data_IF_763018992073
#
_entry.id   IF_763018992073
#
_cell.length_a   1.000
_cell.length_b   1.000
_cell.length_c   1.000
_cell.angle_alpha   90.00
_cell.angle_beta   90.00
_cell.angle_gamma   90.00
#
_symmetry.space_group_name_H-M   'P 1'
#
loop_
_entity.id
_entity.type
_entity.pdbx_description
1 polymer ?
#
# COMPACT_ATOMS: atom_id res chain seq x y z
N UNK A 1 -22.51 -5.91 -8.81
CA UNK A 1 -21.72 -5.72 -10.53
C UNK A 1 -21.78 -4.34 -10.32
N UNK A 2 -23.07 -3.22 -10.56
CA UNK A 2 -23.17 -2.01 -10.92
C UNK A 2 -22.43 -1.34 -10.37
N UNK A 3 -21.77 -1.64 -8.83
CA UNK A 3 -21.13 -1.05 -8.30
C UNK A 3 -19.90 -1.03 -8.42
N UNK A 4 -19.39 -2.53 -8.97
CA UNK A 4 -17.86 -2.32 -9.33
C UNK A 4 -16.99 -2.31 -10.72
N UNK A 5 -18.61 -1.53 -11.53
CA UNK A 5 -18.66 -1.23 -13.08
C UNK A 5 -18.37 0.46 -13.13
N UNK A 6 -19.13 1.23 -11.85
CA UNK A 6 -19.35 2.22 -11.55
C UNK A 6 -17.59 2.47 -10.89
N UNK A 7 -17.41 1.95 -9.58
CA UNK A 7 -15.96 2.28 -9.94
C UNK A 7 -15.15 2.12 -10.72
N UNK A 8 -14.77 1.11 -11.80
CA UNK A 8 -14.01 0.85 -12.57
C UNK A 8 -13.85 2.35 -13.35
N UNK A 9 -15.57 2.85 -14.07
CA UNK A 9 -15.40 3.72 -14.91
C UNK A 9 -15.21 4.91 -13.97
N UNK A 10 -14.95 5.62 -12.80
CA UNK A 10 -14.92 6.50 -11.88
C UNK A 10 -13.03 6.70 -12.24
N UNK A 11 -12.46 5.15 -11.67
CA UNK A 11 -11.26 5.17 -11.45
C UNK A 11 -10.66 5.64 -12.97
N UNK A 12 -11.45 5.14 -14.19
CA UNK A 12 -10.54 4.99 -15.57
C UNK A 12 -10.82 6.37 -16.22
N UNK A 13 -11.88 6.98 -15.76
CA UNK A 13 -11.78 8.41 -15.99
C UNK A 13 -10.68 9.49 -14.98
N UNK A 14 -10.68 9.16 -14.18
CA UNK A 14 -9.65 9.62 -13.88
C UNK A 14 -8.05 9.71 -13.77
N UNK A 15 -7.18 8.95 -14.65
CA UNK A 15 -6.18 8.67 -14.64
C UNK A 15 -5.23 9.68 -15.10
N UNK A 16 -6.02 10.44 -15.61
CA UNK A 16 -5.55 11.65 -16.74
C UNK A 16 -5.15 12.66 -15.57
N UNK A 17 -6.55 12.92 -14.46
CA UNK A 17 -6.48 14.07 -13.57
C UNK A 17 -5.58 13.91 -12.90
N UNK A 18 -5.23 12.59 -11.96
CA UNK A 18 -4.61 12.00 -10.93
C UNK A 18 -3.04 11.88 -11.08
N UNK A 19 -2.95 11.56 -13.01
CA UNK A 19 -1.30 11.84 -13.07
C UNK A 19 -0.80 13.17 -13.45
N UNK A 20 -1.77 13.91 -13.70
CA UNK A 20 -1.58 15.61 -13.53
C UNK A 20 -1.11 16.46 -12.31
N UNK A 21 -2.52 15.98 -11.05
CA UNK A 21 -1.60 16.33 -9.52
C UNK A 21 -0.35 15.68 -9.08
N UNK A 22 -0.75 14.27 -9.49
CA UNK A 22 0.65 13.72 -8.62
C UNK A 22 1.58 14.57 -9.80
N UNK A 23 2.05 14.69 -11.15
CA UNK A 23 3.29 15.60 -11.66
C UNK A 23 3.36 16.83 -11.01
N UNK A 24 2.25 17.22 -10.38
CA UNK A 24 2.57 18.64 -9.99
C UNK A 24 3.24 18.92 -8.74
N UNK A 25 2.52 17.72 -7.70
CA UNK A 25 3.33 17.03 -6.43
C UNK A 25 4.55 17.01 -6.55
N UNK A 26 5.37 16.19 -7.85
CA UNK A 26 6.98 16.27 -8.12
C UNK A 26 7.55 17.48 -8.63
N UNK A 27 7.19 18.71 -8.53
CA UNK A 27 7.50 19.62 -8.65
C UNK A 27 8.19 20.07 -7.52
N UNK A 28 7.60 19.82 -5.67
CA UNK A 28 7.75 20.26 -5.18
C UNK A 28 9.18 19.13 -4.24
N UNK A 29 9.84 18.44 -5.17
CA UNK A 29 10.83 17.20 -4.83
C UNK A 29 12.01 17.79 -4.49
N UNK A 30 12.51 19.08 -4.64
CA UNK A 30 13.20 19.31 -3.79
C UNK A 30 13.60 20.05 -2.81
N UNK A 31 12.30 20.64 -2.24
CA UNK A 31 11.82 20.94 -0.78
C UNK A 31 11.27 19.74 -0.12
N UNK A 32 10.98 18.52 0.14
CA UNK A 32 10.73 17.71 0.61
C UNK A 32 11.51 16.35 0.26
N UNK A 33 12.94 16.08 -0.14
CA UNK A 33 13.80 15.45 -0.81
C UNK A 33 13.97 14.90 0.44
N UNK A 34 14.93 15.53 1.53
CA UNK A 34 15.62 15.72 2.40
C UNK A 34 14.19 14.52 3.77
N UNK A 35 13.16 14.95 3.43
CA UNK A 35 12.46 14.66 4.99
C UNK A 35 11.65 13.12 4.49
N UNK A 36 12.03 12.68 2.94
CA UNK A 36 11.69 11.37 2.48
C UNK A 36 13.28 10.36 2.95
N UNK A 37 14.23 11.05 2.64
CA UNK A 37 15.26 10.21 3.01
C UNK A 37 15.41 9.63 4.30
N UNK A 38 14.74 11.03 5.68
CA UNK A 38 14.63 10.80 6.69
C UNK A 38 13.73 9.81 7.24
N UNK A 39 12.23 9.71 7.04
CA UNK A 39 11.66 9.12 6.78
C UNK A 39 12.08 7.39 6.41
N UNK A 40 12.23 7.14 5.34
CA UNK A 40 13.27 6.05 5.02
C UNK A 40 14.15 5.47 6.07
N UNK A 41 15.47 6.50 6.29
CA UNK A 41 16.64 6.04 7.32
C UNK A 41 15.96 5.41 8.73
N UNK A 42 14.87 6.16 9.03
CA UNK A 42 14.54 6.08 10.29
C UNK A 42 14.13 4.10 10.88
N UNK A 43 13.22 3.59 9.58
CA UNK A 43 12.91 2.31 9.62
C UNK A 43 14.19 1.68 9.93
N UNK A 44 15.21 1.44 9.69
CA UNK A 44 16.55 0.82 8.73
C UNK A 44 17.40 0.85 10.29
N UNK A 45 17.21 1.70 11.14
CA UNK A 45 18.04 1.37 12.67
C UNK A 45 17.05 1.14 14.20
N UNK A 46 15.68 0.84 13.79
CA UNK A 46 15.45 0.73 14.88
C UNK A 46 14.28 -0.56 15.12
N UNK A 47 14.50 -1.41 14.33
CA UNK A 47 13.88 -3.35 14.19
C UNK A 47 14.56 -3.91 13.53
N UNK A 48 14.77 -5.54 14.16
CA UNK A 48 15.41 -6.72 13.57
C UNK A 48 14.27 -6.78 11.78
N UNK A 49 13.37 -5.85 11.90
CA UNK A 49 12.63 -6.34 10.10
C UNK A 49 13.43 -5.27 9.54
N UNK A 50 13.92 -6.32 8.04
CA UNK A 50 14.87 -5.65 7.22
C UNK A 50 14.35 -4.51 6.46
N UNK A 51 15.37 -3.33 6.47
CA UNK A 51 15.25 -2.67 5.19
C UNK A 51 13.68 -2.10 4.59
N UNK A 52 12.44 -1.83 5.93
CA UNK A 52 11.31 -1.31 5.00
C UNK A 52 11.74 0.32 4.64
N UNK A 53 12.15 0.37 3.09
CA UNK A 53 12.57 1.76 2.59
C UNK A 53 10.98 2.12 2.67
N UNK A 54 10.98 3.75 3.29
CA UNK A 54 9.18 4.28 2.98
C UNK A 54 9.78 4.54 2.00
N UNK A 55 8.02 4.97 1.34
CA UNK A 55 7.36 4.87 0.06
C UNK A 55 6.82 6.06 0.46
N UNK A 56 7.16 7.31 0.17
CA UNK A 56 6.52 8.66 0.10
C UNK A 56 5.42 8.64 -1.47
N UNK A 57 5.77 7.83 -1.93
CA UNK A 57 4.79 8.06 -3.30
C UNK A 57 3.45 7.12 -2.68
N UNK A 58 3.58 6.62 -2.08
CA UNK A 58 2.43 6.13 -1.49
C UNK A 58 0.84 6.95 -0.74
N UNK A 59 1.88 7.42 -0.07
CA UNK A 59 0.87 8.48 0.71
C UNK A 59 0.21 9.68 -0.34
N UNK A 60 1.34 9.91 -1.39
CA UNK A 60 0.88 10.96 -2.36
C UNK A 60 -0.36 9.93 -3.88
N UNK A 61 0.26 9.00 -3.56
CA UNK A 61 -1.16 8.43 -4.41
C UNK A 61 -2.54 8.31 -3.02
N UNK A 62 -2.32 7.69 -2.61
CA UNK A 62 -3.39 7.73 -1.63
C UNK A 62 -4.11 8.91 -1.29
N UNK A 63 -3.51 10.35 -1.18
CA UNK A 63 -4.30 11.54 -1.15
C UNK A 63 -4.99 12.21 -2.43
N UNK A 64 -4.38 11.84 -3.28
CA UNK A 64 -4.97 12.39 -4.84
C UNK A 64 -6.05 11.28 -5.00
N UNK A 65 -5.84 10.22 -4.64
CA UNK A 65 -7.04 9.15 -5.18
C UNK A 65 -7.87 9.20 -4.65
N UNK A 66 -8.03 9.17 -3.29
CA UNK A 66 -9.08 9.79 -1.90
C UNK A 66 -9.73 11.09 -2.53
N UNK A 67 -9.15 11.86 -2.85
CA UNK A 67 -9.56 13.62 -3.14
C UNK A 67 -10.59 13.38 -4.35
N UNK A 68 -9.85 12.56 -5.31
CA UNK A 68 -10.46 12.27 -6.56
C UNK A 68 -11.93 11.86 -6.50
N UNK A 69 -11.67 10.60 -5.34
CA UNK A 69 -12.82 9.49 -5.58
C UNK A 69 -13.99 9.97 -4.99
N UNK A 70 -13.78 10.95 -3.75
CA UNK A 70 -14.71 11.40 -2.70
C UNK A 70 -15.79 12.70 -3.69
N UNK A 71 -15.09 13.56 -4.46
CA UNK A 71 -15.54 14.45 -5.16
C UNK A 71 -16.32 13.46 -6.37
N UNK A 72 -16.11 12.58 -6.85
CA UNK A 72 -16.75 11.95 -7.86
C UNK A 72 -17.87 11.13 -7.32
N UNK A 73 -17.48 10.34 -6.35
CA UNK A 73 -18.40 9.26 -5.26
C UNK A 73 -20.29 9.99 -4.89
N UNK A 74 -19.51 11.92 -4.39
CA UNK A 74 -20.67 12.70 -4.13
C UNK A 74 -21.41 13.52 -5.23
N UNK A 75 -21.01 13.33 -6.44
CA UNK A 75 -22.08 13.23 -7.48
C UNK A 75 -22.90 12.25 -8.31
N UNK A 76 -22.76 11.02 -7.15
CA UNK A 76 -22.92 9.99 -7.31
C UNK A 76 -24.20 9.68 -6.34
N UNK A 77 -24.10 10.98 -5.72
CA UNK A 77 -24.94 10.54 -3.90
C UNK A 77 -24.33 9.80 -2.96
N UNK A 78 -23.34 9.56 -3.25
CA UNK A 78 -22.63 8.98 -1.68
C UNK A 78 -22.69 9.89 -1.25
N UNK A 79 -22.93 10.01 0.08
CA UNK A 79 -21.93 10.63 1.23
C UNK A 79 -20.86 9.75 2.00
N UNK A 80 -20.04 11.01 2.48
CA UNK A 80 -18.59 10.72 2.85
C UNK A 80 -19.28 9.98 4.28
N UNK A 81 -18.58 8.91 4.78
CA UNK A 81 -18.66 8.36 6.01
C UNK A 81 -17.59 8.64 6.98
N UNK A 82 -16.93 9.01 7.31
CA UNK A 82 -15.66 9.16 8.42
C UNK A 82 -15.87 8.20 9.43
N UNK A 83 -15.59 6.78 9.03
CA UNK A 83 -15.63 6.06 10.80
C UNK A 83 -14.09 5.82 10.84
N UNK A 84 -13.47 6.60 12.12
CA UNK A 84 -12.53 5.75 12.54
C UNK A 84 -12.20 4.27 12.62
N UNK A 85 -12.65 4.09 12.13
CA UNK A 85 -12.61 2.24 11.90
C UNK A 85 -12.99 1.96 10.81
N UNK A 86 -12.67 2.40 9.35
CA UNK A 86 -12.79 1.57 8.24
C UNK A 86 -11.95 2.17 7.45
N UNK A 87 -12.01 1.37 6.09
CA UNK A 87 -11.12 2.03 5.09
C UNK A 87 -10.50 3.33 4.71
N UNK A 88 -9.41 2.88 3.94
CA UNK A 88 -8.90 4.42 3.64
C UNK A 88 -10.21 5.38 2.75
N UNK A 89 -11.35 4.27 2.16
CA UNK A 89 -12.26 5.32 2.03
C UNK A 89 -13.83 4.24 2.31
N UNK A 90 -14.81 5.75 2.91
CA UNK A 90 -15.80 5.00 3.54
C UNK A 90 -16.89 6.01 3.28
N UNK A 91 -18.12 5.56 2.30
CA UNK A 91 -18.95 6.52 1.77
C UNK A 91 -20.58 5.34 1.86
N UNK A 92 -21.82 6.22 2.21
CA UNK A 92 -22.83 5.74 2.29
C UNK A 92 -23.15 6.15 1.23
N UNK A 93 -24.67 4.85 0.39
CA UNK A 93 -25.46 5.05 -0.20
C UNK A 93 -27.12 5.13 0.62
N UNK A 94 -27.79 5.32 -0.17
CA UNK A 94 -29.28 4.95 0.33
C UNK A 94 -29.63 3.43 0.88
N UNK A 95 -29.02 2.78 0.22
CA UNK A 95 -29.34 1.31 0.46
C UNK A 95 -27.61 0.19 0.72
N UNK A 96 -26.98 0.64 0.71
CA UNK A 96 -25.29 0.19 1.23
C UNK A 96 -24.43 1.03 1.53
N UNK A 97 -23.22 0.76 2.41
CA UNK A 97 -21.68 1.29 2.41
C UNK A 97 -20.66 0.20 1.55
N UNK A 98 -20.33 1.45 0.80
CA UNK A 98 -18.75 1.51 0.21
C UNK A 98 -17.83 1.97 0.87
N UNK A 99 -16.84 0.32 0.98
CA UNK A 99 -15.79 0.50 1.66
C UNK A 99 -15.07 0.16 0.79
N UNK A 100 -13.60 1.03 0.57
CA UNK A 100 -12.87 1.36 -0.59
C UNK A 100 -11.24 1.22 0.31
N UNK A 101 -10.62 0.53 0.34
CA UNK A 101 -9.08 0.67 0.54
C UNK A 101 -8.45 0.51 -0.66
N UNK A 102 -7.34 1.52 -0.05
CA UNK A 102 -6.19 1.83 -1.17
C UNK A 102 -5.06 1.40 -0.62
N UNK A 103 -4.16 0.00 -2.03
CA UNK A 103 -2.80 0.17 -1.32
C UNK A 103 -2.19 0.33 -2.38
N UNK A 104 -1.18 0.32 -1.77
CA UNK A 104 0.06 0.43 -3.12
C UNK A 104 1.34 -1.28 -3.30
N UNK A 105 1.82 -1.33 -4.50
CA UNK A 105 2.71 -2.27 -4.17
C UNK A 105 3.66 -2.08 -4.94
N UNK A 106 5.02 -2.06 -4.77
CA UNK A 106 6.04 -2.45 -5.85
C UNK A 106 6.02 -3.39 -6.73
N UNK A 107 6.28 -2.74 -7.96
CA UNK A 107 6.72 -3.67 -9.36
C UNK A 107 7.11 -5.47 -8.79
N UNK A 108 8.39 -5.04 -8.14
CA UNK A 108 9.93 -6.06 -7.81
C UNK A 108 9.13 -6.92 -6.69
N UNK A 109 8.16 -6.35 -6.03
CA UNK A 109 7.66 -7.50 -4.60
C UNK A 109 5.96 -7.70 -5.25
N UNK A 110 6.43 -8.82 -6.10
CA UNK A 110 4.65 -9.63 -7.16
C UNK A 110 4.11 -10.15 -5.88
N UNK A 111 4.43 -10.92 -4.76
CA UNK A 111 3.86 -11.38 -3.68
C UNK A 111 2.67 -10.62 -3.21
N UNK A 112 2.89 -9.11 -3.27
CA UNK A 112 1.59 -8.44 -2.62
C UNK A 112 0.81 -8.08 -3.46
N UNK A 113 0.88 -7.94 -4.95
CA UNK A 113 -0.41 -7.99 -6.05
C UNK A 113 -0.45 -9.09 -6.78
N UNK A 114 0.33 -10.48 -6.09
CA UNK A 114 -0.23 -11.50 -7.13
C UNK A 114 -0.84 -12.39 -6.22
N UNK A 115 -2.26 -12.25 -6.96
CA UNK A 115 -3.11 -13.43 -6.79
C UNK A 115 -3.90 -13.54 -5.12
N UNK A 116 -3.05 -12.61 -4.24
CA UNK A 116 -3.83 -12.12 -2.97
C UNK A 116 -3.43 -10.57 -2.84
N UNK A 117 -4.21 -10.23 -1.83
CA UNK A 117 -3.95 -9.01 -1.11
C UNK A 117 -3.82 -8.71 0.44
N UNK A 118 -3.51 -8.45 0.80
CA UNK A 118 -3.40 -8.08 2.86
C UNK A 118 -4.29 -7.21 3.35
N UNK A 119 -4.97 -7.52 4.25
CA UNK A 119 -5.78 -6.40 4.54
C UNK A 119 -6.26 -6.75 6.16
N UNK A 120 -6.39 -5.22 6.65
CA UNK A 120 -6.29 -5.33 7.92
C UNK A 120 -7.72 -4.89 8.54
N UNK A 121 -7.82 -5.30 9.45
CA UNK A 121 -9.06 -5.92 10.86
C UNK A 121 -10.61 -5.04 9.98
N UNK A 122 -10.38 -3.58 9.70
CA UNK A 122 -11.50 -2.84 9.30
C UNK A 122 -11.19 -2.56 7.65
N UNK A 123 -10.82 -3.48 6.98
CA UNK A 123 -10.78 -3.36 5.56
C UNK A 123 -11.61 -5.03 4.65
N UNK A 124 -12.09 -5.33 5.61
CA UNK A 124 -13.09 -6.61 5.11
C UNK A 124 -14.28 -6.61 5.97
N UNK A 125 -15.36 -7.41 5.59
CA UNK A 125 -16.07 -7.61 6.67
C UNK A 125 -16.48 -9.94 7.10
N UNK A 126 -15.55 -10.40 5.93
CA UNK A 126 -15.58 -11.90 6.10
C UNK A 126 -14.95 -12.42 7.58
N UNK A 127 -14.73 -13.04 8.25
CA UNK A 127 -14.33 -13.82 8.83
C UNK A 127 -12.63 -14.97 8.38
N UNK A 128 -11.49 -14.75 8.80
CA UNK A 128 -10.48 -15.93 8.26
C UNK A 128 -9.88 -16.45 9.30
N UNK A 129 -9.56 -17.68 8.43
CA UNK A 129 -9.14 -19.19 9.11
C UNK A 129 -7.87 -18.47 9.53
N UNK A 130 -7.48 -18.95 11.30
CA UNK A 130 -6.04 -18.94 11.82
C UNK A 130 -5.37 -19.44 11.34
N UNK A 131 -3.97 -20.13 10.96
CA UNK A 131 -2.86 -20.83 11.22
C UNK A 131 -2.27 -21.15 12.37
N UNK A 132 -1.72 -22.60 12.17
CA UNK A 132 -0.93 -22.51 13.58
C UNK A 132 0.59 -22.37 13.12
N UNK A 133 0.92 -22.05 11.86
CA UNK A 133 1.91 -21.73 11.68
C UNK A 133 2.28 -21.48 10.17
N UNK A 134 3.14 -21.50 9.29
CA UNK A 134 3.63 -21.74 7.84
C UNK A 134 2.40 -22.00 7.17
N UNK A 135 1.99 -21.53 5.89
CA UNK A 135 0.85 -21.62 5.46
C UNK A 135 0.59 -22.86 5.15
N UNK A 136 -0.60 -23.38 5.66
CA UNK A 136 -1.70 -24.69 5.53
C UNK A 136 -1.63 -25.39 6.98
N UNK A 137 -1.22 -25.36 7.88
CA UNK A 137 -1.48 -26.15 8.85
C UNK A 137 -2.43 -25.38 10.41
N UNK A 138 -3.80 -26.07 10.22
CA UNK A 138 -4.41 -25.41 10.84
C UNK A 138 -4.87 -26.14 12.58
N UNK A 139 -5.24 -25.31 13.38
CA UNK A 139 -6.51 -25.96 14.26
C UNK A 139 -6.91 -27.04 14.05
N UNK A 140 -7.08 -28.34 15.28
CA UNK A 140 -7.88 -29.36 14.93
C UNK A 140 -9.69 -28.90 14.93
N UNK A 141 -9.74 -28.21 15.92
CA UNK A 141 -11.03 -26.74 15.44
C UNK A 141 -10.93 -25.55 15.22
N UNK A 142 -11.26 -24.92 13.87
CA UNK A 142 -11.29 -23.57 13.43
C UNK A 142 -10.79 -22.04 14.24
N UNK A 143 -9.76 -21.73 14.21
CA UNK A 143 -9.58 -20.23 15.37
C UNK A 143 -9.62 -19.20 13.21
N UNK A 144 -10.91 -18.28 14.66
CA UNK A 144 -10.93 -17.25 13.22
C UNK A 144 -10.30 -16.13 13.74
N UNK A 145 -9.81 -15.19 12.86
CA UNK A 145 -9.76 -13.97 12.71
C UNK A 145 -11.11 -13.14 12.60
N UNK A 146 -11.58 -12.33 13.69
CA UNK A 146 -12.97 -11.68 13.32
C UNK A 146 -12.94 -9.63 12.83
N UNK A 147 -13.18 -9.67 11.38
CA UNK A 147 -13.60 -8.07 11.17
C UNK A 147 -14.01 -7.48 12.33
N UNK A 148 -13.01 -5.82 12.20
CA UNK A 148 -13.50 -5.08 13.22
C UNK A 148 -14.98 -4.24 12.74
N UNK A 149 -15.17 -4.42 11.23
CA UNK A 149 -16.57 -4.35 10.34
C UNK A 149 -17.47 -5.33 10.23
N UNK A 150 -18.72 -5.05 10.75
CA UNK A 150 -19.95 -6.22 10.35
C UNK A 150 -19.85 -6.21 8.79
N UNK A 151 -20.80 -7.06 8.20
CA UNK A 151 -21.20 -7.60 6.63
C UNK A 151 -22.69 -6.43 6.23
N UNK A 152 -23.24 -5.68 7.52
CA UNK A 152 -24.27 -5.27 7.35
C UNK A 152 -24.32 -4.49 8.70
N UNK A 153 -24.90 -3.36 8.23
CA UNK A 153 -25.55 -2.62 9.44
C UNK A 153 -27.10 -2.42 9.40
N UNK A 154 -28.02 -2.51 10.46
CA UNK A 154 -29.10 -1.78 10.78
C UNK A 154 -29.26 -0.60 11.10
N UNK A 155 -29.59 0.13 10.41
CA UNK A 155 -29.79 1.92 11.09
C UNK A 155 -31.27 1.98 10.34
N UNK A 156 -32.10 2.30 11.71
CA UNK A 156 -33.42 2.52 11.57
C UNK A 156 -34.51 1.82 11.20
N UNK A 157 -34.22 0.38 11.05
CA UNK A 157 -34.53 -0.39 10.26
C UNK A 157 -34.36 -0.92 9.35
N UNK A 158 -33.55 -0.50 8.35
CA UNK A 158 -32.87 -0.45 7.34
C UNK A 158 -31.76 -1.32 6.81
N UNK A 159 -31.35 -2.10 6.69
CA UNK A 159 -30.31 -2.87 6.55
C UNK A 159 -29.41 -1.97 5.40
N UNK A 160 -28.24 -1.63 5.45
CA UNK A 160 -27.26 -1.40 4.65
C UNK A 160 -26.12 -2.44 4.43
N UNK A 161 -25.90 -3.09 2.92
CA UNK A 161 -24.75 -3.89 3.15
C UNK A 161 -23.64 -3.28 3.00
N UNK A 162 -22.74 -3.67 3.12
CA UNK A 162 -20.92 -3.41 2.90
C UNK A 162 -20.35 -3.93 1.90
N UNK A 163 -19.85 -3.24 0.87
CA UNK A 163 -19.67 -3.90 -0.24
C UNK A 163 -17.78 -3.10 0.09
N UNK A 164 -17.04 -4.12 -0.14
CA UNK A 164 -15.48 -3.90 0.16
C UNK A 164 -15.07 -3.85 -0.88
N UNK A 165 -13.81 -3.28 -1.44
CA UNK A 165 -13.58 -3.25 -2.72
C UNK A 165 -12.21 -2.66 -2.04
N UNK A 166 -10.98 -3.24 -3.11
CA UNK A 166 -9.12 -2.63 -2.94
C UNK A 166 -9.21 -1.69 -4.16
N UNK A 167 -8.47 -1.08 -4.10
CA UNK A 167 -7.53 -0.04 -5.28
C UNK A 167 -6.36 -0.16 -5.33
N UNK A 168 -5.56 -1.31 -5.87
CA UNK A 168 -4.59 -1.58 -5.60
C UNK A 168 -3.03 -0.97 -6.69
N UNK A 169 -2.28 0.31 -6.73
CA UNK A 169 -1.87 0.94 -7.39
C UNK A 169 -0.09 -0.11 -6.91
N UNK A 170 -0.10 -0.57 -8.63
CA UNK A 170 1.61 -1.38 -8.77
C UNK A 170 2.27 0.22 -9.33
N UNK A 171 3.71 0.15 -9.12
CA UNK A 171 4.55 1.20 -9.13
C UNK A 171 5.80 0.77 -9.55
N UNK A 172 7.05 1.38 -10.36
CA UNK A 172 7.94 0.88 -10.44
C UNK A 172 9.11 1.16 -9.36
N UNK A 173 10.34 0.06 -9.58
CA UNK A 173 10.87 0.34 -8.27
C UNK A 173 11.84 1.44 -8.41
N UNK A 174 11.82 1.98 -7.03
CA UNK A 174 12.19 3.40 -6.69
C UNK A 174 13.35 2.84 -5.30
N UNK A 175 13.96 1.65 -5.43
CA UNK A 175 14.26 1.55 -3.72
C UNK A 175 16.11 1.89 -3.66
N UNK A 176 16.61 1.58 -5.12
CA UNK A 176 17.66 1.51 -5.39
C UNK A 176 18.60 3.24 -5.47
N UNK A 177 17.28 3.88 -5.71
CA UNK A 177 17.42 5.30 -6.00
C UNK A 177 17.14 5.79 -3.93
N UNK A 178 16.80 5.08 -3.51
CA UNK A 178 16.60 5.07 -1.92
C UNK A 178 17.78 5.18 -0.98
N UNK A 179 18.46 3.76 -1.32
CA UNK A 179 19.38 3.08 -0.89
C UNK A 179 20.64 4.01 -1.12
N UNK A 180 20.81 4.25 -2.42
CA UNK A 180 21.77 5.27 -2.54
C UNK A 180 21.89 6.55 -1.75
N UNK A 181 20.90 7.55 -1.78
CA UNK A 181 21.10 8.58 -1.15
C UNK A 181 20.81 8.75 0.24
N UNK A 182 20.20 7.57 1.15
CA UNK A 182 20.18 6.86 2.45
C UNK A 182 21.63 7.11 2.86
N UNK A 183 22.68 5.82 1.98
CA UNK A 183 24.03 5.95 2.79
C UNK A 183 24.88 7.28 2.88
N UNK A 184 24.84 7.72 2.17
CA UNK A 184 25.20 9.46 2.06
C UNK A 184 24.26 10.19 3.44
N UNK A 185 23.24 10.37 3.19
CA UNK A 185 22.33 10.68 4.79
C UNK A 185 23.78 10.41 5.80
N UNK A 186 23.32 9.08 5.97
CA UNK A 186 24.35 8.04 7.44
C UNK A 186 25.47 8.67 7.66
N UNK A 187 26.18 9.09 6.37
CA UNK A 187 27.63 9.67 6.81
C UNK A 187 27.31 10.83 6.98
N UNK A 188 26.52 12.18 6.99
CA UNK A 188 26.41 13.11 7.18
C UNK A 188 25.52 12.90 8.43
N UNK A 189 24.53 12.29 8.81
CA UNK A 189 24.29 11.77 10.12
C UNK A 189 25.30 11.65 10.81
N UNK A 190 25.79 10.81 10.84
CA UNK A 190 27.13 10.37 11.56
C UNK A 190 28.37 11.82 12.10
N UNK A 191 28.17 12.32 11.09
CA UNK A 191 29.27 13.51 11.27
C UNK A 191 28.34 14.16 12.21
N UNK A 192 27.13 15.07 12.08
CA UNK A 192 26.74 15.86 12.83
C UNK A 192 26.19 15.16 14.55
N UNK A 193 26.20 14.00 14.24
CA UNK A 193 25.93 13.03 15.72
C UNK A 193 27.42 13.23 15.99
N UNK A 194 28.09 12.94 15.85
CA UNK A 194 29.99 13.09 16.44
C UNK A 194 29.71 14.35 16.86
N UNK A 195 29.29 15.53 16.49
CA UNK A 195 29.97 17.66 16.17
C UNK A 195 29.31 17.38 17.34
N UNK A 196 27.84 17.10 17.44
CA UNK A 196 26.45 17.18 18.51
C UNK A 196 26.93 16.67 20.18
N UNK A 197 27.63 15.14 20.06
CA UNK A 197 28.02 14.57 21.45
C UNK A 197 29.14 15.44 21.93
N UNK A 198 30.17 15.80 21.11
CA UNK A 198 31.60 16.72 21.95
C UNK A 198 30.84 18.24 22.05
N UNK A 199 29.72 18.39 22.22
CA UNK A 199 29.31 19.88 22.49
C UNK A 199 28.39 19.03 23.73
N UNK A 200 27.27 18.13 23.74
CA UNK A 200 26.58 17.24 24.86
C UNK A 200 27.96 17.29 26.02
N UNK A 201 29.06 16.69 25.50
CA UNK A 201 29.82 16.34 26.74
C UNK A 201 30.71 17.51 27.58
N UNK A 202 30.49 18.81 26.70
CA UNK A 202 31.68 19.90 27.59
C UNK A 202 30.04 20.82 28.37
N UNK A 203 28.71 20.46 27.62
CA UNK A 203 28.09 21.45 28.47
C UNK A 203 27.00 20.46 29.35
N UNK A 204 27.33 20.84 30.34
CA UNK A 204 27.02 20.51 32.07
C UNK A 204 25.30 20.67 31.48
N UNK A 205 24.73 21.90 31.07
CA UNK A 205 22.89 21.95 30.74
C UNK A 205 22.81 21.10 29.86
N UNK A 206 23.66 20.80 28.93
CA UNK A 206 22.40 19.18 27.67
C UNK A 206 23.23 18.15 28.40
N UNK A 207 24.04 17.52 29.97
CA UNK A 207 24.11 16.59 30.02
C UNK A 207 22.72 15.87 30.64
N UNK A 208 21.82 16.62 30.44
CA UNK A 208 20.47 15.67 30.35
C UNK A 208 19.88 14.70 29.25
N UNK A 209 20.88 14.92 27.99
CA UNK A 209 20.28 14.53 26.78
C UNK A 209 21.02 13.35 27.23
N UNK A 210 21.18 12.36 28.01
CA UNK A 210 21.47 10.67 27.81
C UNK A 210 20.25 10.17 26.85
N UNK A 211 19.08 9.81 26.58
CA UNK A 211 18.61 9.27 25.91
C UNK A 211 19.37 9.38 24.64
N UNK A 212 19.35 8.25 23.72
CA UNK A 212 20.03 8.15 22.47
C UNK A 212 18.41 8.10 21.34
N UNK A 213 17.19 8.39 21.74
CA UNK A 213 16.41 8.59 20.99
C UNK A 213 16.18 9.75 20.90
N UNK A 214 16.41 10.94 21.94
CA UNK A 214 16.50 11.99 22.07
C UNK A 214 17.51 12.84 21.59
N UNK A 215 18.97 12.68 21.46
CA UNK A 215 19.91 12.97 21.08
C UNK A 215 20.03 12.95 19.58
N UNK A 216 19.17 11.34 19.08
CA UNK A 216 18.88 11.21 17.14
C UNK A 216 17.63 12.42 16.70
N UNK A 217 16.93 12.97 17.65
CA UNK A 217 15.70 13.54 17.03
C UNK A 217 16.56 15.11 17.20
N UNK A 218 17.09 15.61 18.15
CA UNK A 218 18.06 17.17 18.09
C UNK A 218 18.79 17.11 17.05
N UNK A 219 19.56 15.73 16.86
CA UNK A 219 20.86 15.83 15.26
C UNK A 219 19.95 15.68 14.49
N UNK A 220 18.80 15.20 14.08
CA UNK A 220 17.95 15.16 13.05
C UNK A 220 16.99 16.57 12.85
N UNK A 221 16.87 17.22 13.90
CA UNK A 221 16.37 18.86 14.07
C UNK A 221 17.65 20.06 13.46
N UNK A 222 18.76 19.83 13.84
CA UNK A 222 19.90 20.41 13.19
C UNK A 222 20.01 19.93 11.38
N UNK A 223 20.44 18.95 10.83
CA UNK A 223 20.15 19.00 9.72
C UNK A 223 19.12 19.46 9.45
N UNK A 224 17.94 19.47 9.57
CA UNK A 224 16.78 20.38 8.98
C UNK A 224 16.94 21.45 9.00
N UNK A 225 17.46 22.43 10.20
CA UNK A 225 17.54 23.69 10.15
C UNK A 225 18.66 23.99 9.42
N UNK A 226 20.03 23.28 8.74
CA UNK A 226 21.00 23.61 8.00
C UNK A 226 20.28 23.40 6.80
N UNK A 227 19.57 22.47 6.03
CA UNK A 227 19.25 21.93 4.82
C UNK A 227 17.50 22.34 4.13
N UNK A 228 16.86 22.92 4.90
CA UNK A 228 15.60 23.47 4.61
C UNK A 228 15.24 24.83 5.22
N UNK A 229 15.88 24.99 6.12
CA UNK A 229 15.85 26.59 6.82
C UNK A 229 16.72 26.96 6.62
N UNK A 230 18.32 27.21 6.33
CA UNK A 230 19.26 27.07 5.25
C UNK A 230 20.01 28.37 6.88
N UNK A 231 19.78 27.51 8.04
CA UNK A 231 20.27 28.28 9.73
C UNK A 231 22.06 27.81 9.32
N UNK A 232 22.61 28.53 8.48
CA UNK A 232 24.25 28.39 8.26
C UNK A 232 24.94 28.51 9.33
N UNK A 233 24.43 29.05 10.67
CA UNK A 233 25.21 29.08 11.70
C UNK A 233 25.31 27.90 12.69
N UNK A 234 24.59 26.94 12.50
CA UNK A 234 24.40 25.15 12.69
C UNK A 234 25.87 24.63 12.30
N UNK A 235 26.11 25.50 11.03
CA UNK A 235 27.68 24.36 10.45
C UNK A 235 28.53 25.18 11.22
N UNK A 236 28.51 26.04 11.41
CA UNK A 236 29.73 26.88 12.29
C UNK A 236 29.47 26.61 13.85
N UNK A 237 28.72 26.55 14.43
CA UNK A 237 28.47 26.26 15.75
C UNK A 237 28.91 24.58 15.96
N UNK A 238 28.98 24.06 15.11
CA UNK A 238 28.95 22.21 14.81
C UNK A 238 30.22 22.07 15.18
N UNK A 239 30.89 23.03 14.02
CA UNK A 239 32.42 22.89 13.52
C UNK A 239 32.06 21.82 12.47
N UNK A 240 31.29 21.76 11.30
CA UNK A 240 30.74 21.06 10.53
C UNK A 240 31.59 21.15 9.51
N UNK A 241 32.49 20.40 8.55
CA UNK A 241 32.96 21.30 7.72
C UNK A 241 32.11 20.83 6.33
N UNK A 242 32.09 22.51 5.83
CA UNK A 242 31.78 23.38 4.75
C UNK A 242 31.45 22.60 3.46
N UNK A 243 32.35 21.91 3.00
CA UNK A 243 32.79 21.21 2.22
C UNK A 243 31.60 19.93 2.17
N UNK A 244 31.46 19.12 3.41
CA UNK A 244 30.98 18.03 3.38
C UNK A 244 29.00 18.22 3.31
N UNK A 245 28.62 19.32 3.69
CA UNK A 245 27.47 20.05 3.43
C UNK A 245 27.07 20.45 1.91
N UNK A 246 27.99 21.32 1.43
CA UNK A 246 28.36 21.41 -0.23
C UNK A 246 27.64 20.08 -0.77
N UNK A 247 28.50 18.96 -0.44
CA UNK A 247 28.92 17.57 -1.28
C UNK A 247 27.15 17.03 -1.01
N UNK A 248 26.60 16.89 -0.02
CA UNK A 248 25.37 16.64 0.24
C UNK A 248 24.54 17.26 -0.78
N UNK A 249 24.53 18.72 -0.32
CA UNK A 249 22.99 19.07 -1.29
C UNK A 249 23.41 18.90 -2.67
N UNK A 250 24.56 18.88 -3.17
CA UNK A 250 24.62 18.38 -4.55
C UNK A 250 24.03 16.87 -4.76
N UNK A 251 24.08 15.78 -3.65
CA UNK A 251 23.68 14.19 -3.78
C UNK A 251 22.49 14.36 -3.64
N UNK A 252 21.87 15.43 -2.81
CA UNK A 252 20.20 15.55 -2.96
C UNK A 252 19.67 16.48 -4.62
N UNK A 253 20.49 17.23 -5.00
CA UNK A 253 20.26 17.54 -6.05
C UNK A 253 19.82 15.99 -7.46
N UNK A 254 20.96 15.62 -7.73
CA UNK A 254 21.08 14.06 -7.99
C UNK A 254 20.36 12.56 -7.82
N UNK A 255 19.82 13.11 -6.21
CA UNK A 255 18.46 12.55 -5.72
C UNK A 255 17.37 12.43 -6.46
N UNK A 256 16.74 14.05 -6.24
CA UNK A 256 15.93 14.62 -7.11
C UNK A 256 15.56 14.84 -8.60
N UNK A 257 16.73 14.35 -9.16
CA UNK A 257 16.92 14.40 -10.45
C UNK A 257 16.33 13.00 -10.95
N UNK A 258 17.48 11.97 -10.48
CA UNK A 258 17.23 10.52 -10.68
C UNK A 258 15.06 10.69 -10.40
N UNK A 259 14.90 10.86 -9.36
CA UNK A 259 13.39 10.46 -8.90
C UNK A 259 12.37 11.10 -10.40
N UNK A 260 12.37 12.05 -10.49
CA UNK A 260 12.14 12.74 -11.78
C UNK A 260 12.05 12.27 -13.02
N UNK A 261 13.42 11.76 -13.70
CA UNK A 261 13.41 10.85 -14.73
C UNK A 261 12.86 9.69 -14.76
N UNK A 262 12.97 8.67 -13.28
CA UNK A 262 12.16 7.83 -13.22
C UNK A 262 10.52 7.04 -13.43
N UNK A 263 9.87 8.29 -14.30
CA UNK A 263 8.57 7.85 -14.31
C UNK A 263 7.59 7.14 -13.45
N UNK A 264 7.38 7.89 -11.80
CA UNK A 264 6.63 7.15 -11.25
C UNK A 264 5.46 7.16 -11.12
N UNK A 265 5.11 7.14 -12.20
CA UNK A 265 3.33 6.78 -12.27
C UNK A 265 3.27 5.67 -12.10
N UNK A 266 1.86 5.16 -11.87
CA UNK A 266 1.66 3.64 -11.87
C UNK A 266 1.78 2.99 -12.79
N UNK A 267 2.33 1.48 -13.34
CA UNK A 267 2.34 0.68 -14.16
C UNK A 267 1.08 0.00 -14.52
N UNK A 268 0.02 0.06 -13.05
CA UNK A 268 -0.93 -0.72 -13.26
C UNK A 268 -1.88 -0.27 -12.23
N UNK A 269 -3.03 -0.30 -12.24
CA UNK A 269 -4.00 -0.06 -10.73
C UNK A 269 -5.28 -1.47 -10.90
N UNK A 270 -5.56 -2.06 -9.61
CA UNK A 270 -6.11 -3.08 -9.80
C UNK A 270 -7.26 -2.78 -8.92
N UNK A 271 -8.57 -2.76 -9.05
CA UNK A 271 -9.79 -2.75 -8.72
C UNK A 271 -10.28 -4.41 -8.65
N UNK A 272 -10.01 -4.07 -6.80
CA UNK A 272 -10.37 -5.86 -7.00
C UNK A 272 -11.36 -5.73 -5.76
N UNK A 273 -12.88 -6.68 -6.13
CA UNK A 273 -13.73 -6.84 -5.03
C UNK A 273 -13.50 -8.04 -3.99
N UNK A 274 -13.66 -7.51 -2.88
CA UNK A 274 -13.31 -8.05 -1.47
C UNK A 274 -14.97 -8.69 -1.21
N UNK A 275 -15.33 -9.98 -1.07
CA UNK A 275 -16.07 -10.88 -0.26
C UNK A 275 -16.95 -10.54 0.45
N UNK A 276 -18.14 -10.14 0.68
CA UNK A 276 -18.91 -9.42 1.83
C UNK A 276 -18.97 -10.87 2.84
N UNK A 277 -18.99 -10.84 4.19
CA UNK A 277 -18.99 -11.54 4.84
C UNK A 277 -20.49 -12.47 5.23
N UNK A 278 -21.35 -12.43 4.61
CA UNK A 278 -22.78 -13.35 4.63
C UNK A 278 -22.33 -14.43 3.24
N UNK A 279 -21.15 -13.93 2.66
CA UNK A 279 -20.19 -15.14 1.78
C UNK A 279 -19.67 -16.11 2.16
N UNK A 280 -19.58 -16.05 3.41
CA UNK A 280 -18.50 -17.49 4.19
C UNK A 280 -18.71 -18.76 3.53
N UNK A 281 -19.72 -19.36 3.35
CA UNK A 281 -19.43 -20.64 3.08
C UNK A 281 -19.10 -21.12 1.67
N UNK A 282 -18.69 -19.85 1.00
CA UNK A 282 -18.16 -19.75 -0.60
C UNK A 282 -16.69 -19.63 -0.24
N UNK A 283 -16.32 -18.35 0.33
CA UNK A 283 -15.14 -17.77 0.86
C UNK A 283 -14.21 -17.94 1.70
N UNK A 284 -14.58 -18.97 2.77
CA UNK A 284 -13.98 -18.90 4.40
C UNK A 284 -12.37 -19.82 3.75
N UNK A 285 -12.36 -20.69 2.72
CA UNK A 285 -10.70 -20.98 2.87
C UNK A 285 -10.16 -19.66 1.61
N UNK A 286 -11.04 -18.07 1.50
CA UNK A 286 -9.92 -17.61 0.41
C UNK A 286 -9.45 -16.60 1.38
N UNK A 287 -10.00 -16.88 2.60
CA UNK A 287 -9.24 -15.53 4.02
C UNK A 287 -8.65 -16.41 5.45
N UNK A 288 -7.39 -16.03 5.00
CA UNK A 288 -6.27 -16.55 6.00
C UNK A 288 -5.56 -15.35 6.59
N UNK A 289 -5.41 -15.67 8.20
CA UNK A 289 -3.93 -14.96 9.00
C UNK A 289 -3.24 -14.64 7.94
N UNK A 290 -2.97 -13.19 8.13
CA UNK A 290 -1.76 -12.24 7.31
C UNK A 290 -0.53 -12.46 8.37
N UNK A 291 0.79 -11.88 7.59
CA UNK A 291 1.83 -11.82 8.81
C UNK A 291 1.65 -11.52 10.19
N UNK A 292 0.75 -10.36 10.73
CA UNK A 292 0.46 -10.28 11.85
C UNK A 292 -0.37 -11.33 12.25
N UNK A 293 0.12 -12.33 12.64
CA UNK A 293 -0.83 -13.54 13.03
C UNK A 293 -2.05 -13.08 14.11
N UNK A 294 -3.49 -13.14 13.76
CA UNK A 294 -4.98 -12.94 14.25
C UNK A 294 -5.00 -11.25 14.22
N UNK A 295 -4.31 -10.39 13.77
CA UNK A 295 -4.28 -8.62 13.44
C UNK A 295 -4.52 -8.39 12.33
N UNK A 296 -3.99 -9.26 11.18
CA UNK A 296 -4.49 -8.55 9.77
C UNK A 296 -4.99 -10.54 9.08
N UNK A 297 -5.10 -9.90 8.02
CA UNK A 297 -5.54 -11.29 7.22
C UNK A 297 -4.95 -11.04 5.45
N UNK A 298 -5.07 -12.39 4.97
CA UNK A 298 -5.10 -11.96 3.53
C UNK A 298 -5.76 -12.56 2.65
N UNK A 299 -6.74 -12.10 1.73
CA UNK A 299 -7.68 -12.52 0.94
C UNK A 299 -7.23 -13.07 -0.88
N UNK A 300 -7.01 -14.68 -0.80
CA UNK A 300 -6.89 -15.04 -2.08
C UNK A 300 -7.85 -14.88 -3.00
N UNK A 301 -7.74 -13.57 -4.44
CA UNK A 301 -8.63 -13.87 -4.80
C UNK A 301 -8.54 -14.80 -6.51
N UNK A 302 -7.30 -15.33 -6.67
CA UNK A 302 -6.83 -16.36 -7.28
C UNK A 302 -6.82 -17.93 -6.97
N UNK A 303 -6.98 -18.24 -7.82
CA UNK A 303 -6.89 -20.09 -7.62
C UNK A 303 -5.98 -20.38 -6.06
N UNK A 304 -6.31 -20.73 -4.85
CA UNK A 304 -5.64 -21.29 -3.71
C UNK A 304 -4.98 -22.56 -4.25
N UNK A 305 -3.50 -22.73 -4.47
CA UNK A 305 -2.94 -24.02 -4.67
C UNK A 305 -2.81 -24.63 -2.98
N UNK A 306 -4.00 -25.15 -2.49
CA UNK A 306 -3.41 -26.10 -1.57
C UNK A 306 -2.76 -27.34 -1.74
N UNK A 307 -0.80 -27.11 -1.54
CA UNK A 307 -0.05 -27.64 -2.01
C UNK A 307 -0.67 -29.22 -0.66
N UNK A 308 -1.20 -29.53 -1.75
CA UNK A 308 -1.67 -31.60 -0.86
C UNK A 308 -0.05 -31.52 -0.79
N UNK A 309 0.70 -32.10 0.37
CA UNK A 309 1.83 -32.76 0.59
C UNK A 309 0.98 -34.37 0.59
N UNK A 310 1.37 -34.76 -0.53
CA UNK A 310 1.73 -36.75 -0.34
C UNK A 310 0.77 -37.38 0.14
N UNK A 311 -0.24 -37.81 -0.39
CA UNK A 311 -1.01 -38.71 -0.52
C UNK A 311 -1.78 -38.47 -2.04
N UNK A 312 -1.86 -40.05 -2.64
CA UNK A 312 -2.05 -39.63 -4.07
C UNK A 312 -1.58 -38.89 -4.99
N UNK A 313 -0.95 -39.92 -5.85
CA UNK A 313 0.25 -39.59 -7.09
C UNK A 313 -0.77 -39.89 -8.42
N UNK A 314 -1.91 -40.16 -7.78
CA UNK A 314 -2.98 -40.53 -9.80
C UNK A 314 -3.77 -39.88 -9.45
N UNK A 315 -4.21 -38.40 -9.16
CA UNK A 315 -4.99 -37.40 -9.83
C UNK A 315 -4.64 -35.99 -10.18
N UNK A 316 -4.16 -35.95 -11.25
CA UNK A 316 -3.75 -35.14 -12.10
C UNK A 316 -5.08 -34.09 -12.47
N UNK A 317 -5.93 -33.31 -11.28
CA UNK A 317 -7.03 -32.62 -11.60
C UNK A 317 -6.32 -31.61 -11.09
N UNK A 318 -5.73 -30.90 -12.03
CA UNK A 318 -5.40 -28.81 -12.48
C UNK A 318 -6.08 -28.69 -12.13
N UNK A 319 -7.42 -28.53 -10.74
CA UNK A 319 -8.28 -27.97 -10.76
C UNK A 319 -7.77 -26.23 -10.38
N UNK A 320 -7.83 -25.33 -11.84
CA UNK A 320 -8.15 -24.16 -11.39
C UNK A 320 -9.53 -24.10 -10.38
N UNK A 321 -8.98 -23.88 -9.70
CA UNK A 321 -10.50 -23.29 -8.46
C UNK A 321 -10.64 -22.49 -8.89
N UNK A 322 -12.01 -22.04 -10.21
CA UNK A 322 -12.67 -21.11 -10.24
C UNK A 322 -13.50 -20.89 -9.30
N UNK A 323 -13.67 -19.92 -8.44
CA UNK A 323 -14.59 -19.13 -7.20
C UNK A 323 -15.74 -20.08 -7.00
N UNK A 324 -15.87 -20.98 -6.49
CA UNK A 324 -17.49 -21.08 -6.06
C UNK A 324 -18.94 -20.29 -6.44
N UNK A 325 -18.86 -18.81 -6.25
CA UNK A 325 -19.77 -17.74 -6.82
C UNK A 325 -19.68 -17.84 -7.85
N UNK A 326 -18.53 -17.16 -8.67
CA UNK A 326 -18.25 -16.77 -9.64
C UNK A 326 -18.37 -17.56 -10.99
N UNK A 327 -18.22 -18.46 -10.46
CA UNK A 327 -18.81 -20.33 -11.02
C UNK A 327 -20.39 -20.42 -11.68
N UNK A 328 -21.08 -19.64 -10.20
CA UNK A 328 -22.39 -19.90 -9.69
C UNK A 328 -23.12 -18.83 -10.63
N UNK A 329 -22.62 -17.57 -10.39
CA UNK A 329 -23.31 -16.50 -11.32
C UNK A 329 -22.98 -16.35 -12.52
N UNK A 330 -21.92 -17.01 -13.30
CA UNK A 330 -21.66 -17.78 -14.84
C UNK A 330 -22.64 -18.70 -15.35
N UNK A 331 -23.12 -19.67 -14.45
CA UNK A 331 -24.03 -20.96 -14.62
C UNK A 331 -25.11 -20.32 -14.53
N UNK A 332 -25.26 -19.40 -13.94
CA UNK A 332 -26.63 -18.68 -13.99
C UNK A 332 -27.15 -17.44 -14.92
N UNK A 333 -25.84 -16.83 -15.19
CA UNK A 333 -26.07 -16.02 -16.27
C UNK A 333 -25.67 -15.99 -17.26
N UNK A 334 -24.58 -17.11 -17.37
CA UNK A 334 -23.84 -17.06 -18.45
C UNK A 334 -22.79 -15.74 -19.11
N UNK A 335 -22.62 -15.01 -18.12
CA UNK A 335 -21.24 -13.74 -17.95
C UNK A 335 -20.17 -14.33 -16.92
N UNK A 336 -18.90 -14.28 -17.65
CA UNK A 336 -18.14 -13.85 -16.81
C UNK A 336 -17.38 -13.26 -16.19
N UNK A 337 -17.68 -13.54 -14.85
CA UNK A 337 -17.27 -12.08 -14.08
C UNK A 337 -16.21 -11.62 -13.44
N UNK A 338 -15.39 -10.95 -13.69
CA UNK A 338 -14.03 -10.22 -13.41
C UNK A 338 -13.60 -10.36 -11.59
N UNK A 339 -12.84 -10.90 -11.02
CA UNK A 339 -12.33 -10.59 -9.31
C UNK A 339 -11.62 -9.42 -9.59
N UNK A 340 -10.77 -9.19 -10.13
CA UNK A 340 -9.67 -8.01 -10.53
C UNK A 340 -10.27 -7.53 -12.11
N UNK A 341 -10.33 -5.78 -11.87
CA UNK A 341 -10.29 -5.22 -13.13
C UNK A 341 -9.09 -4.40 -12.94
N UNK A 342 -8.60 -3.94 -14.42
CA UNK A 342 -7.34 -2.91 -14.73
C UNK A 342 -8.14 -1.92 -15.12
N UNK A 343 -8.48 -0.81 -14.10
CA UNK A 343 -8.56 0.66 -14.66
C UNK A 343 -7.45 1.07 -15.58
N UNK A 344 -6.27 1.16 -15.35
CA UNK A 344 -5.17 1.22 -16.39
C UNK A 344 -3.97 0.40 -15.93
N UNK A 345 -3.39 0.04 -17.12
CA UNK A 345 -2.38 -0.75 -17.40
C UNK A 345 -1.47 -0.30 -18.29
N UNK A 346 -0.25 0.43 -17.85
CA UNK A 346 1.34 0.80 -19.19
C UNK A 346 1.25 -0.28 -20.19
N UNK A 347 0.93 0.07 -21.30
CA UNK A 347 1.60 -0.87 -22.40
C UNK A 347 2.62 -1.57 -21.95
N UNK A 348 3.74 -0.59 -22.08
CA UNK A 348 5.49 -0.95 -21.82
C UNK A 348 5.09 -2.42 -20.68
N UNK A 349 4.42 -2.80 -19.44
CA UNK A 349 4.10 -3.80 -18.56
C UNK A 349 3.09 -4.55 -19.05
N UNK A 350 2.24 -4.29 -20.38
CA UNK A 350 1.25 -5.73 -20.50
C UNK A 350 1.75 -6.61 -20.43
N UNK A 351 2.73 -7.40 -21.71
CA UNK A 351 2.77 -8.26 -21.07
C UNK A 351 2.96 -9.21 -20.36
N UNK A 352 3.93 -8.48 -19.09
CA UNK A 352 4.15 -9.43 -17.97
C UNK A 352 3.33 -9.39 -16.87
N UNK A 353 2.64 -8.40 -16.86
CA UNK A 353 1.18 -8.00 -16.27
C UNK A 353 0.22 -9.04 -16.56
N UNK A 354 0.27 -9.52 -17.87
CA UNK A 354 -0.36 -10.64 -18.42
C UNK A 354 0.12 -12.11 -18.20
N UNK A 355 0.97 -11.99 -18.07
CA UNK A 355 1.65 -13.44 -17.55
C UNK A 355 1.42 -13.74 -16.41
N UNK A 356 2.02 -12.75 -15.62
CA UNK A 356 1.78 -12.40 -13.86
C UNK A 356 0.03 -13.00 -13.37
N UNK A 357 -1.02 -12.37 -14.45
CA UNK A 357 -2.63 -12.80 -13.71
C UNK A 357 -2.84 -13.67 -14.75
N UNK A 358 -2.21 -14.04 -15.14
CA UNK A 358 -2.93 -15.86 -16.39
C UNK A 358 -3.83 -16.46 -15.73
N UNK A 359 -4.73 -16.44 -16.28
CA UNK A 359 -6.09 -17.31 -15.56
C UNK A 359 -7.51 -16.83 -14.73
N UNK A 360 -6.42 -15.44 -14.41
CA UNK A 360 -7.39 -14.77 -12.81
C UNK A 360 -8.16 -13.10 -13.29
N UNK A 361 -7.81 -13.13 -14.97
CA UNK A 361 -8.49 -11.78 -14.91
C UNK A 361 -9.48 -12.15 -16.05
N UNK A 362 -10.42 -10.87 -16.22
CA UNK A 362 -11.52 -11.41 -17.37
C UNK A 362 -11.73 -9.90 -17.77
N UNK A 363 -12.10 -10.03 -18.97
CA UNK A 363 -13.06 -8.78 -19.68
C UNK A 363 -13.89 -7.89 -19.06
N UNK A 364 -13.76 -6.90 -19.62
CA UNK A 364 -14.46 -5.89 -19.67
C UNK A 364 -14.46 -4.64 -20.73
N UNK A 365 -15.55 -4.06 -21.47
CA UNK A 365 -15.30 -3.62 -23.04
C UNK A 365 -14.98 -2.71 -22.72
N UNK A 366 -14.18 -2.88 -24.91
CA UNK A 366 -13.12 -1.98 -25.00
C UNK A 366 -12.12 -1.50 -24.64
N UNK A 367 -11.46 -1.38 -24.12
CA UNK A 367 -10.08 -1.54 -23.37
C UNK A 367 -9.63 -2.68 -22.54
N UNK A 368 -8.22 -2.81 -22.99
CA UNK A 368 -7.75 -4.39 -22.88
C UNK A 368 -7.48 -5.17 -21.22
N UNK A 369 -8.24 -6.08 -20.75
CA UNK A 369 -7.69 -7.77 -20.86
C UNK A 369 -6.51 -8.15 -20.39
N UNK A 370 -7.04 -9.02 -20.10
CA UNK A 370 -5.85 -10.12 -19.52
C UNK A 370 -6.22 -11.47 -19.77
N UNK A 371 -5.59 -12.49 -20.28
CA UNK A 371 -5.99 -13.70 -20.57
C UNK A 371 -4.94 -14.97 -19.64
#
# INVERSE_FOLDING_TARGET
MKLLKMLYRLVDQSIDEFSTRYKNSLKYLNEISLQIIMASYQKNKGSKEKNKVYNPFSEIIEKYIWYILVRKLEKEEYKLLPLGYSSDLTMEADDHVLNLDIKTANWENRSDFRGSIPLGLNQFTHKALITKGRKNDFFNSPLYVYPAIPPCYSIHGNIKFIYTFALLFIYPPYKEIVEEINTEYEKLYNLFYAKFLNIIESDKNLSELKNEERKRIVVENLIRAVFIHDEIEVIDYLSIPKEEVIKFKEQLNIFVEKIRKRDIRPIAINLISIPNGLLEEKYLNHFISGKNWGKSVRYYYSSFKKDRKNTDKDKKDSFISKLPIFKLIYNKTREEFPRVLFPYLDERYKEDIKKLFEGQVYKLEDRIIVL
#
